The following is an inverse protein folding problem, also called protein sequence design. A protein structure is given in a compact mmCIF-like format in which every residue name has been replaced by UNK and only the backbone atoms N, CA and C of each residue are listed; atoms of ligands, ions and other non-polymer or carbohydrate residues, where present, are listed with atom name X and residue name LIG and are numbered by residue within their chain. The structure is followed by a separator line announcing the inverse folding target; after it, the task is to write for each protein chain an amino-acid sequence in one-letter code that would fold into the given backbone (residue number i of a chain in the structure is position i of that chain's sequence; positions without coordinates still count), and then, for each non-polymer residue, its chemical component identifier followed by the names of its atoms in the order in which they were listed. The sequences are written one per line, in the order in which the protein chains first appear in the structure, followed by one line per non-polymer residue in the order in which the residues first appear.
data_IF_222997630620
#
_entry.id   IF_222997630620
#
_cell.length_a   1.000
_cell.length_b   1.000
_cell.length_c   1.000
_cell.angle_alpha   90.00
_cell.angle_beta   90.00
_cell.angle_gamma   90.00
#
_symmetry.space_group_name_H-M   'P 1'
#
loop_
_entity.id
_entity.type
_entity.pdbx_description
1 polymer ?
#
# COMPACT_ATOMS: atom_id res chain seq x y z
N UNK A 1 -22.72 43.74 8.89
CA UNK A 1 -22.45 42.77 7.74
C UNK A 1 -22.33 41.71 8.20
N UNK A 2 -23.28 40.60 8.14
CA UNK A 2 -23.36 39.28 8.86
C UNK A 2 -22.75 38.62 7.54
N UNK A 3 -22.16 37.33 7.60
CA UNK A 3 -21.69 36.81 6.69
C UNK A 3 -21.71 35.29 7.42
N UNK A 4 -22.55 34.45 8.16
CA UNK A 4 -22.68 32.79 8.23
C UNK A 4 -22.50 32.24 7.20
N UNK A 5 -21.88 31.49 6.98
CA UNK A 5 -21.76 30.47 5.85
C UNK A 5 -20.49 29.27 5.97
N UNK A 6 -20.51 28.45 5.91
CA UNK A 6 -21.47 27.07 5.84
C UNK A 6 -21.17 25.69 6.40
N UNK A 7 -21.41 24.91 7.29
CA UNK A 7 -21.40 23.72 7.75
C UNK A 7 -21.82 23.02 6.64
N UNK A 8 -20.98 21.64 6.03
CA UNK A 8 -21.40 20.44 5.34
C UNK A 8 -20.02 19.73 5.31
N UNK A 9 -20.27 19.26 6.41
CA UNK A 9 -19.31 17.83 6.36
C UNK A 9 -20.53 16.56 6.35
N UNK A 10 -20.15 16.23 5.21
CA UNK A 10 -21.93 14.91 5.08
C UNK A 10 -21.09 14.11 3.90
N UNK A 11 -21.02 12.83 4.15
CA UNK A 11 -21.40 12.40 2.86
C UNK A 11 -20.05 11.63 2.21
N UNK A 12 -19.18 11.11 2.39
CA UNK A 12 -18.53 9.94 1.43
C UNK A 12 -18.54 8.58 2.91
N UNK A 13 -19.58 8.14 3.16
CA UNK A 13 -19.03 6.98 3.48
C UNK A 13 -20.39 5.92 3.39
N UNK A 14 -20.17 4.76 2.93
CA UNK A 14 -20.97 3.74 2.87
C UNK A 14 -21.60 3.51 1.65
N UNK A 15 -20.80 2.79 0.92
CA UNK A 15 -21.32 1.51 0.10
C UNK A 15 -20.15 0.94 -1.15
N UNK A 16 -19.93 -0.82 -0.85
CA UNK A 16 -20.08 -1.69 -0.99
C UNK A 16 -19.53 -2.95 -0.15
N UNK A 17 -20.78 -3.66 -0.02
CA UNK A 17 -21.68 -5.08 -0.61
C UNK A 17 -20.09 -5.90 0.60
N UNK A 18 -20.39 -6.50 1.61
CA UNK A 18 -20.65 -8.23 1.74
C UNK A 18 -19.92 -8.78 1.01
N UNK A 19 -19.44 -9.90 2.09
CA UNK A 19 -19.06 -11.49 1.94
C UNK A 19 -19.88 -12.01 3.48
N UNK A 20 -20.87 -12.78 2.93
CA UNK A 20 -20.92 -13.81 3.93
C UNK A 20 -19.99 -15.26 4.43
N UNK A 21 -20.42 -15.49 5.47
CA UNK A 21 -19.81 -16.91 5.98
C UNK A 21 -18.26 -16.82 6.95
N UNK A 22 -18.80 -16.89 7.79
CA UNK A 22 -18.46 -17.78 9.19
C UNK A 22 -17.26 -18.79 9.40
N UNK A 23 -17.11 -18.58 10.37
CA UNK A 23 -16.79 -19.90 11.23
C UNK A 23 -15.64 -19.52 12.66
N UNK A 24 -16.07 -20.30 13.75
CA UNK A 24 -15.70 -19.85 14.90
C UNK A 24 -14.07 -19.68 15.28
N UNK A 25 -13.47 -19.93 16.54
CA UNK A 25 -12.96 -20.45 17.54
C UNK A 25 -11.16 -20.57 17.72
N UNK A 26 -10.84 -19.90 18.78
CA UNK A 26 -9.94 -20.21 20.18
C UNK A 26 -8.26 -21.22 20.00
N UNK A 27 -7.90 -19.85 19.92
CA UNK A 27 -6.58 -19.97 20.97
C UNK A 27 -5.60 -21.04 20.31
N UNK A 28 -4.66 -20.88 21.59
CA UNK A 28 -2.91 -20.31 20.76
C UNK A 28 -1.86 -21.70 20.53
N UNK A 29 -0.54 -21.35 19.90
CA UNK A 29 0.58 -22.08 20.31
C UNK A 29 1.80 -21.38 20.13
N UNK A 30 2.55 -21.00 21.19
CA UNK A 30 3.88 -20.21 20.73
C UNK A 30 4.94 -21.31 20.65
N UNK A 31 5.64 -21.27 19.66
CA UNK A 31 7.18 -22.07 19.22
C UNK A 31 7.81 -21.38 18.46
N UNK A 32 8.95 -20.47 19.45
CA UNK A 32 10.29 -19.73 19.21
C UNK A 32 11.19 -21.29 18.50
N UNK A 33 11.43 -20.85 17.42
CA UNK A 33 12.64 -21.57 16.72
C UNK A 33 13.38 -20.52 15.89
N UNK A 34 14.66 -19.88 16.74
CA UNK A 34 15.48 -19.19 15.47
C UNK A 34 16.47 -20.00 15.42
N UNK A 35 16.78 -20.21 14.17
CA UNK A 35 18.19 -20.44 13.63
C UNK A 35 18.66 -19.88 12.09
N UNK A 36 19.71 -19.41 12.27
CA UNK A 36 20.59 -18.09 10.83
C UNK A 36 20.64 -19.65 9.85
N UNK A 37 20.33 -19.28 8.62
CA UNK A 37 20.82 -19.40 7.32
C UNK A 37 21.20 -20.40 6.56
N UNK A 38 19.66 -20.42 5.67
CA UNK A 38 20.11 -20.66 4.53
C UNK A 38 18.88 -20.06 3.81
N UNK A 39 19.44 -18.61 3.07
CA UNK A 39 18.87 -18.17 1.94
C UNK A 39 17.68 -19.07 0.76
N UNK A 40 16.93 -19.68 1.28
CA UNK A 40 16.05 -20.23 0.57
C UNK A 40 15.21 -19.03 -0.53
N UNK A 41 15.44 -19.63 -1.32
CA UNK A 41 14.42 -18.39 -2.65
C UNK A 41 13.66 -18.24 -2.15
N UNK A 42 12.37 -18.95 -1.67
CA UNK A 42 11.33 -18.90 -1.16
C UNK A 42 11.46 -18.00 -0.17
N UNK A 43 12.32 -17.15 0.85
CA UNK A 43 12.96 -16.88 1.67
C UNK A 43 12.59 -15.01 0.93
N UNK A 44 13.24 -14.94 -0.23
CA UNK A 44 13.10 -13.22 -0.85
C UNK A 44 11.91 -13.33 -1.57
N UNK A 45 11.03 -14.15 -1.63
CA UNK A 45 9.92 -14.15 -2.58
C UNK A 45 8.63 -13.78 -0.91
N UNK A 46 8.56 -14.70 -0.21
CA UNK A 46 7.91 -14.39 1.31
C UNK A 46 7.80 -12.71 1.52
N UNK A 47 9.70 -12.67 1.49
CA UNK A 47 9.72 -11.14 1.90
C UNK A 47 9.20 -9.79 0.91
N UNK A 48 8.88 -10.48 -0.05
CA UNK A 48 8.62 -9.37 -1.38
C UNK A 48 6.99 -9.81 -1.14
N UNK A 49 6.26 -10.60 -1.10
CA UNK A 49 4.95 -11.15 -0.82
C UNK A 49 4.25 -10.24 0.64
N UNK A 50 4.90 -10.07 1.51
CA UNK A 50 4.54 -9.43 2.96
C UNK A 50 4.61 -8.11 2.63
N UNK A 51 5.50 -7.30 2.07
CA UNK A 51 5.62 -5.85 1.56
C UNK A 51 4.64 -5.76 0.89
N UNK A 52 4.85 -6.82 -0.86
CA UNK A 52 3.54 -6.08 -1.00
C UNK A 52 2.26 -6.18 -1.23
N UNK A 53 1.82 -7.11 -0.08
CA UNK A 53 0.76 -6.60 0.41
C UNK A 53 0.73 -5.47 1.77
N UNK A 54 1.45 -5.55 2.50
CA UNK A 54 1.46 -4.43 3.65
C UNK A 54 1.83 -3.35 2.95
N UNK A 55 2.49 -2.55 2.11
CA UNK A 55 2.66 -1.84 1.13
C UNK A 55 1.04 -1.15 0.32
N UNK A 56 0.05 -2.63 0.10
CA UNK A 56 -0.89 -2.09 -0.74
C UNK A 56 -1.78 -1.73 0.31
N UNK A 57 -1.76 -2.18 1.60
CA UNK A 57 -2.43 -2.15 2.51
C UNK A 57 -2.71 -0.49 3.03
N UNK A 58 -0.83 -0.11 3.58
CA UNK A 58 -0.80 1.04 3.48
C UNK A 58 -0.90 2.43 2.51
N UNK A 59 -1.43 2.04 1.46
CA UNK A 59 -1.71 3.19 0.18
C UNK A 59 -3.19 3.23 -0.07
N UNK A 60 -3.22 2.31 -0.11
CA UNK A 60 -5.17 1.96 -0.32
C UNK A 60 -5.80 3.15 1.06
N UNK A 61 -5.50 2.70 2.64
CA UNK A 61 -5.74 3.44 2.96
C UNK A 61 -5.51 5.08 3.44
N UNK A 62 -4.94 5.55 2.81
CA UNK A 62 -4.20 6.42 2.79
C UNK A 62 -5.46 7.62 2.56
N UNK A 63 -6.74 7.24 1.64
CA UNK A 63 -8.06 8.37 1.80
C UNK A 63 -8.92 9.05 2.88
N UNK A 64 -8.70 7.66 4.11
CA UNK A 64 -9.27 7.88 5.17
C UNK A 64 -8.64 8.43 5.99
N UNK A 65 -6.98 8.72 5.85
CA UNK A 65 -6.09 9.44 6.90
C UNK A 65 -5.86 10.63 7.00
N UNK A 66 -5.33 11.21 8.24
CA UNK A 66 -4.66 12.55 8.30
C UNK A 66 -3.61 12.91 7.08
N UNK A 67 -3.21 13.90 6.73
CA UNK A 67 -1.92 14.27 5.65
C UNK A 67 -0.73 13.43 6.65
N UNK A 68 -0.89 13.71 7.50
CA UNK A 68 0.42 13.35 8.34
C UNK A 68 0.34 11.75 8.68
N UNK A 69 -0.52 10.76 8.55
CA UNK A 69 -0.59 9.50 8.64
C UNK A 69 -0.42 9.20 7.27
N UNK A 70 -0.77 9.64 6.30
CA UNK A 70 -0.28 9.78 4.83
C UNK A 70 0.83 9.49 4.64
N UNK A 71 1.30 11.19 4.56
CA UNK A 71 3.09 10.76 4.74
C UNK A 71 4.10 9.98 5.45
N UNK A 72 3.52 9.16 6.93
CA UNK A 72 4.10 8.19 7.08
C UNK A 72 3.78 6.75 6.59
N UNK A 73 2.38 6.35 6.28
CA UNK A 73 2.05 5.21 5.24
C UNK A 73 2.82 5.36 3.85
N UNK A 74 2.70 6.20 3.36
CA UNK A 74 3.31 6.52 2.38
C UNK A 74 5.30 6.19 1.99
N UNK A 75 5.60 7.00 3.37
CA UNK A 75 7.14 6.73 3.25
C UNK A 75 7.83 5.22 3.83
N UNK A 76 7.11 4.75 4.78
CA UNK A 76 7.24 3.57 5.01
C UNK A 76 6.94 2.54 4.32
N UNK A 77 5.78 2.48 3.32
CA UNK A 77 5.49 1.64 2.11
C UNK A 77 6.98 1.69 0.97
N UNK A 78 7.26 3.08 0.68
CA UNK A 78 8.44 3.02 0.34
C UNK A 78 9.31 2.39 0.48
N UNK A 79 10.16 2.67 1.80
CA UNK A 79 10.99 2.49 2.34
C UNK A 79 11.21 1.12 2.53
N UNK A 80 9.95 -0.07 2.79
CA UNK A 80 9.98 -0.96 2.43
C UNK A 80 10.01 -1.85 1.56
N UNK A 81 9.12 -1.45 0.49
CA UNK A 81 9.41 -1.64 -0.89
C UNK A 81 10.77 -1.45 -1.61
N UNK A 82 11.57 -0.47 -1.65
CA UNK A 82 13.22 -0.72 -1.47
C UNK A 82 13.88 -1.33 -1.10
N UNK A 83 13.69 -2.09 -0.08
CA UNK A 83 14.55 -3.04 0.55
C UNK A 83 14.42 -4.51 -0.22
N UNK A 84 12.98 -4.56 -0.60
CA UNK A 84 13.37 -6.10 -0.99
C UNK A 84 13.36 -6.27 -2.30
N UNK A 85 13.69 -7.39 -3.08
CA UNK A 85 14.02 -7.65 -4.56
C UNK A 85 13.21 -8.39 -5.39
N UNK A 86 12.17 -7.72 -6.46
CA UNK A 86 11.07 -8.35 -6.53
C UNK A 86 11.68 -9.68 -7.98
N UNK A 87 10.77 -10.66 -8.20
CA UNK A 87 11.24 -11.38 -8.77
C UNK A 87 11.13 -11.09 -10.22
N UNK A 88 12.50 -11.49 -10.99
CA UNK A 88 12.39 -10.84 -12.22
C UNK A 88 11.27 -10.75 -13.71
N UNK A 89 10.39 -11.67 -13.15
CA UNK A 89 9.26 -11.48 -14.27
C UNK A 89 8.31 -10.44 -13.92
N UNK A 90 8.75 -9.89 -12.54
CA UNK A 90 7.66 -8.49 -12.45
C UNK A 90 8.53 -7.23 -11.70
N UNK A 91 10.21 -7.65 -12.16
CA UNK A 91 11.27 -6.60 -11.43
C UNK A 91 10.83 -5.09 -11.95
N UNK A 92 10.00 -4.47 -13.66
CA UNK A 92 9.85 -3.56 -13.79
C UNK A 92 8.53 -2.94 -13.20
N UNK A 93 7.66 -3.98 -13.04
CA UNK A 93 6.58 -3.17 -12.48
C UNK A 93 6.73 -2.66 -11.21
N UNK A 94 7.35 -3.62 -10.16
CA UNK A 94 7.67 -3.51 -8.80
C UNK A 94 8.54 -1.96 -8.87
N UNK A 95 9.40 -1.84 -9.74
CA UNK A 95 10.51 -0.68 -9.93
C UNK A 95 9.64 1.02 -9.56
N UNK A 96 8.34 0.08 -10.84
CA UNK A 96 7.32 1.62 -11.48
C UNK A 96 6.15 2.37 -10.22
N UNK A 97 5.81 0.55 -9.14
CA UNK A 97 5.12 0.91 -8.46
C UNK A 97 6.21 1.31 -6.99
N UNK A 98 7.44 0.96 -6.84
CA UNK A 98 8.27 1.23 -5.30
C UNK A 98 8.24 3.05 -5.58
N UNK A 99 9.19 3.51 -7.08
CA UNK A 99 9.33 5.09 -7.36
C UNK A 99 8.26 6.03 -7.08
N UNK A 100 6.93 5.29 -7.50
CA UNK A 100 6.03 6.37 -7.40
C UNK A 100 5.46 6.29 -5.84
N UNK A 101 5.02 5.03 -5.21
CA UNK A 101 5.30 5.30 -3.48
C UNK A 101 6.33 6.09 -3.24
N UNK A 102 7.01 6.51 -3.17
CA UNK A 102 8.73 6.72 -2.77
C UNK A 102 7.90 8.44 -3.10
N UNK A 103 7.64 8.81 -4.68
CA UNK A 103 7.59 10.25 -4.74
C UNK A 103 6.60 10.81 -4.10
N UNK A 104 5.18 9.96 -4.20
CA UNK A 104 3.91 10.32 -3.13
C UNK A 104 4.64 10.46 -1.96
N UNK A 105 4.81 9.64 -1.27
CA UNK A 105 5.86 10.22 0.00
C UNK A 105 6.56 11.36 0.55
N UNK A 106 7.11 11.37 -0.68
CA UNK A 106 7.64 12.89 -0.67
C UNK A 106 6.77 14.20 -1.03
N UNK A 107 5.71 13.70 -1.36
CA UNK A 107 5.02 15.16 -1.81
C UNK A 107 4.28 15.47 -0.58
N UNK A 108 3.61 14.03 0.28
CA UNK A 108 3.53 14.23 1.11
C UNK A 108 3.98 14.79 2.67
N UNK A 109 5.31 14.65 2.74
CA UNK A 109 6.04 14.87 3.54
C UNK A 109 6.34 16.34 3.80
N UNK A 110 6.89 17.04 2.11
CA UNK A 110 7.47 18.34 1.98
C UNK A 110 6.78 19.18 0.69
N UNK A 111 5.47 18.52 0.06
CA UNK A 111 4.70 19.44 -0.80
C UNK A 111 3.17 20.23 0.16
N UNK A 112 3.02 21.04 -0.74
CA UNK A 112 2.05 22.29 -0.63
C UNK A 112 0.41 21.48 -0.51
N UNK A 113 -0.17 21.79 0.03
CA UNK A 113 -1.59 21.41 0.31
C UNK A 113 -2.46 20.88 -1.54
N UNK A 114 -2.06 21.72 -2.18
CA UNK A 114 -2.18 22.01 -3.90
C UNK A 114 -1.98 20.48 -4.25
N UNK A 115 -0.39 20.29 -4.25
CA UNK A 115 0.69 18.91 -4.42
C UNK A 115 0.02 17.90 -4.18
N UNK A 116 0.16 17.67 -2.98
CA UNK A 116 -0.52 16.97 -2.17
C UNK A 116 -2.22 15.89 -2.70
N UNK A 117 -3.08 16.82 -3.12
CA UNK A 117 -4.10 16.40 -3.87
C UNK A 117 -4.07 16.14 -5.04
N UNK A 118 -2.55 17.21 -5.93
CA UNK A 118 -3.04 16.85 -7.35
C UNK A 118 -2.04 16.49 -7.99
N UNK A 119 -1.07 16.36 -7.55
CA UNK A 119 0.68 15.85 -8.04
C UNK A 119 0.33 14.16 -7.89
N UNK A 120 -0.23 13.64 -6.24
CA UNK A 120 -0.50 12.77 -5.73
C UNK A 120 -1.31 11.76 -6.83
N UNK A 121 -2.67 12.75 -6.50
CA UNK A 121 -3.82 11.87 -8.05
C UNK A 121 -2.98 11.98 -8.87
N UNK A 122 -2.34 12.78 -9.82
CA UNK A 122 -1.36 12.26 -10.98
C UNK A 122 -0.79 11.32 -11.45
N UNK A 123 -0.43 11.00 -10.27
CA UNK A 123 0.67 9.57 -10.03
C UNK A 123 0.18 8.43 -10.12
N UNK A 124 -0.69 8.45 -8.82
CA UNK A 124 -1.37 7.35 -8.45
C UNK A 124 -2.83 6.78 -9.86
N UNK A 125 -3.07 8.21 -10.46
CA UNK A 125 -4.04 7.66 -11.92
C UNK A 125 -3.10 7.41 -12.99
N UNK A 126 -1.72 7.50 -12.91
CA UNK A 126 -0.70 7.34 -14.18
C UNK A 126 -0.92 5.66 -14.76
N UNK A 127 -1.46 5.59 -16.06
CA UNK A 127 -1.80 4.51 -16.29
C UNK A 127 -0.38 3.48 -16.57
N UNK A 128 0.77 4.10 -15.71
CA UNK A 128 2.23 3.05 -16.50
C UNK A 128 2.10 2.84 -14.33
N UNK A 129 1.63 3.59 -13.87
CA UNK A 129 1.22 2.96 -12.73
C UNK A 129 0.30 2.17 -11.99
N UNK A 130 -0.61 2.11 -12.81
CA UNK A 130 -2.07 1.79 -12.51
C UNK A 130 -1.68 -0.05 -13.48
N UNK A 131 -1.07 0.03 -14.34
CA UNK A 131 -0.48 -1.23 -15.11
C UNK A 131 0.21 -2.01 -14.28
N UNK A 132 1.37 -1.57 -13.90
CA UNK A 132 2.16 -1.78 -12.97
C UNK A 132 2.04 -2.45 -11.74
N UNK A 133 0.81 -1.42 -11.02
CA UNK A 133 0.30 -1.96 -9.71
C UNK A 133 -1.10 -3.19 -9.89
N UNK A 134 -1.20 -3.28 -11.66
CA UNK A 134 -2.33 -4.74 -11.71
C UNK A 134 -1.15 -5.74 -11.48
N UNK A 135 -0.28 -5.69 -12.14
CA UNK A 135 0.50 -6.37 -12.61
C UNK A 135 1.10 -7.05 -11.29
N UNK A 136 1.80 -6.17 -10.23
CA UNK A 136 2.12 -6.94 -9.07
C UNK A 136 1.55 -7.47 -8.30
N UNK A 137 -0.23 -7.32 -7.81
CA UNK A 137 -1.44 -7.42 -7.39
C UNK A 137 -1.77 -8.68 -8.10
N UNK A 138 -1.65 -8.82 -9.69
CA UNK A 138 -1.94 -10.13 -10.39
C UNK A 138 -1.13 -11.30 -9.95
N UNK A 139 0.37 -10.75 -9.80
CA UNK A 139 1.45 -11.90 -8.92
C UNK A 139 1.23 -12.44 -7.77
N UNK A 140 1.17 -10.98 -7.21
CA UNK A 140 0.75 -11.96 -5.23
C UNK A 140 -0.26 -12.58 -5.47
N UNK A 141 -1.14 -12.48 -5.86
CA UNK A 141 -2.41 -13.03 -5.63
C UNK A 141 -2.00 -14.65 -6.87
N UNK A 142 -1.47 -14.81 -7.61
CA UNK A 142 -0.88 -16.37 -8.10
C UNK A 142 0.35 -16.57 -7.49
N UNK A 143 0.75 -16.15 -6.85
CA UNK A 143 2.52 -16.67 -6.14
C UNK A 143 2.61 -16.47 -5.13
N UNK A 144 1.85 -15.81 -4.03
CA UNK A 144 1.90 -15.97 -2.42
C UNK A 144 1.34 -16.61 -1.94
N UNK A 145 -0.32 -17.16 -2.47
CA UNK A 145 -1.07 -17.76 -1.83
C UNK A 145 -1.74 -16.82 -0.87
N UNK A 146 -2.84 -17.02 -0.93
CA UNK A 146 -4.15 -16.69 -0.04
C UNK A 146 -4.14 -17.57 1.15
#
# INVERSE_FOLDING_TARGET
MNLTRRATAAALGCLVLVTSAACSDDSPDSSSAGSTAGADPSAGAADFCDVAVESREATSSAGDQTTEEAATSWTTAGAAMESVVAPDEIAEQWETVTSTVVEVGEIFSSGTDAEKAGETQRLVLAEDFQAARSAVDDYVAQSCGS
#
